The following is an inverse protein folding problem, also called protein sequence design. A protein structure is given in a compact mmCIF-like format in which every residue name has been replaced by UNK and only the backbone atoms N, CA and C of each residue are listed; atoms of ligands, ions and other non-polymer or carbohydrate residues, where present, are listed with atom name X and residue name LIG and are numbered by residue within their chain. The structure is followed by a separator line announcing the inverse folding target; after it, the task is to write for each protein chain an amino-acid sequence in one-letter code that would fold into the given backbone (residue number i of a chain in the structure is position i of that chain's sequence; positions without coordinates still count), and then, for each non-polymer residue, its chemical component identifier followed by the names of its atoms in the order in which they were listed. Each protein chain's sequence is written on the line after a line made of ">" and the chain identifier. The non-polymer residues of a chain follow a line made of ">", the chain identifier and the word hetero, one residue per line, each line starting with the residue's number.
data_IF_304220571943
#
_entry.id   IF_304220571943
#
_cell.length_a   1.000
_cell.length_b   1.000
_cell.length_c   1.000
_cell.angle_alpha   90.00
_cell.angle_beta   90.00
_cell.angle_gamma   90.00
#
_symmetry.space_group_name_H-M   'P 1'
#
loop_
_entity.id
_entity.type
_entity.pdbx_description
1 polymer ?
#
# COMPACT_ATOMS: atom_id res chain seq x y z
N UNK A 1 34.22 -5.60 3.83
CA UNK A 1 32.92 -6.48 3.49
C UNK A 1 32.26 -5.57 2.33
N UNK A 2 32.01 -5.58 1.27
CA UNK A 2 31.39 -5.13 0.33
C UNK A 2 29.96 -5.72 0.18
N UNK A 3 28.87 -4.73 0.58
CA UNK A 3 27.67 -5.37 0.63
C UNK A 3 27.00 -5.05 -1.02
N UNK A 4 26.11 -6.37 -1.01
CA UNK A 4 25.70 -6.29 -2.35
C UNK A 4 25.07 -5.35 -2.71
N UNK A 5 23.79 -5.04 -1.90
CA UNK A 5 22.71 -4.24 -1.97
C UNK A 5 22.87 -2.81 -1.33
N UNK A 6 22.25 -1.69 -2.00
CA UNK A 6 22.24 -0.45 -1.78
C UNK A 6 21.00 -0.55 -1.12
N UNK A 7 20.11 -0.94 -0.59
CA UNK A 7 18.89 -1.12 0.60
C UNK A 7 18.20 -2.63 0.76
N UNK A 8 18.19 -2.58 2.14
CA UNK A 8 17.48 -3.98 2.63
C UNK A 8 16.52 -3.02 3.01
N UNK A 9 14.98 -3.88 2.81
CA UNK A 9 13.56 -3.75 3.10
C UNK A 9 13.10 -5.11 4.29
N UNK A 10 13.33 -4.85 5.34
CA UNK A 10 12.93 -6.09 6.73
C UNK A 10 11.07 -5.97 6.75
N UNK A 11 10.56 -6.60 5.97
CA UNK A 11 9.53 -7.25 5.82
C UNK A 11 8.92 -6.94 3.99
N UNK A 12 8.20 -8.00 4.11
CA UNK A 12 7.73 -8.03 2.75
C UNK A 12 6.14 -7.74 2.89
N UNK A 13 5.38 -7.10 3.89
CA UNK A 13 4.31 -7.17 4.20
C UNK A 13 3.92 -5.28 2.96
N UNK A 14 2.61 -4.92 3.13
CA UNK A 14 2.43 -3.78 2.50
C UNK A 14 2.89 -2.87 2.54
N UNK A 15 3.58 -2.50 3.50
CA UNK A 15 4.34 -1.30 3.64
C UNK A 15 6.09 -1.45 3.06
N UNK A 16 6.43 -2.64 3.17
CA UNK A 16 7.64 -2.65 2.49
C UNK A 16 7.74 -3.12 0.77
N UNK A 17 6.42 -3.53 0.46
CA UNK A 17 5.95 -3.93 -0.77
C UNK A 17 5.66 -2.47 -1.84
N UNK A 18 5.06 -1.69 -0.70
CA UNK A 18 4.93 -0.71 -1.58
C UNK A 18 5.76 0.46 -1.56
N UNK A 19 6.74 0.07 -0.66
CA UNK A 19 7.97 1.19 -0.87
C UNK A 19 8.96 0.48 -2.00
N UNK A 20 9.09 -1.02 -1.87
CA UNK A 20 9.80 -1.74 -2.97
C UNK A 20 9.12 -0.97 -4.62
N UNK A 21 7.97 -1.16 -4.65
CA UNK A 21 7.48 -0.83 -5.79
C UNK A 21 7.30 0.84 -6.35
N UNK A 22 7.70 1.59 -5.53
CA UNK A 22 7.74 3.31 -5.25
C UNK A 22 9.50 3.12 -5.74
N UNK A 23 9.96 2.23 -5.32
CA UNK A 23 11.79 2.89 -5.88
C UNK A 23 11.71 2.36 -7.03
N UNK A 24 11.21 1.02 -7.68
CA UNK A 24 11.27 0.52 -8.65
C UNK A 24 10.32 1.75 -9.97
N UNK A 25 9.69 2.25 -9.50
CA UNK A 25 9.03 3.52 -10.24
C UNK A 25 9.84 4.49 -10.75
N UNK A 26 10.68 4.83 -9.93
CA UNK A 26 11.65 6.27 -9.50
C UNK A 26 12.95 6.28 -10.70
N UNK A 27 12.71 6.81 -11.31
CA UNK A 27 13.86 6.61 -12.72
C UNK A 27 15.60 6.91 -12.01
N UNK A 28 15.59 7.41 -10.77
CA UNK A 28 16.91 7.64 -10.49
C UNK A 28 17.36 6.36 -9.16
N UNK A 29 16.11 5.78 -8.44
CA UNK A 29 16.19 4.76 -8.10
C UNK A 29 15.95 3.15 -8.62
N UNK A 30 15.25 3.11 -9.63
CA UNK A 30 15.14 1.96 -10.21
C UNK A 30 16.42 0.88 -10.54
N UNK A 31 17.41 1.61 -10.65
CA UNK A 31 19.02 1.12 -10.31
C UNK A 31 19.22 0.37 -9.52
N UNK A 32 19.24 0.97 -8.27
CA UNK A 32 19.05 0.27 -6.81
C UNK A 32 19.02 -1.17 -7.02
N UNK A 33 19.99 -1.98 -6.07
CA UNK A 33 20.16 -3.15 -5.58
C UNK A 33 19.05 -3.33 -4.44
N UNK A 34 18.55 -3.56 -4.32
CA UNK A 34 17.32 -3.94 -2.99
C UNK A 34 17.59 -5.24 -2.78
N UNK A 35 17.50 -5.71 -1.43
CA UNK A 35 17.01 -6.77 -0.78
C UNK A 35 16.08 -7.08 0.43
N UNK A 36 15.12 -7.97 -0.01
CA UNK A 36 13.77 -7.92 0.53
C UNK A 36 14.29 -9.18 1.60
N UNK A 37 13.63 -8.72 2.71
CA UNK A 37 14.03 -10.01 3.96
C UNK A 37 12.50 -10.01 4.58
N UNK A 38 11.94 -11.47 4.50
CA UNK A 38 11.25 -12.00 5.48
C UNK A 38 11.18 -12.96 5.81
N UNK A 39 10.41 -12.99 7.52
CA UNK A 39 10.30 -14.46 8.00
C UNK A 39 9.63 -15.23 7.45
N UNK A 40 8.36 -14.75 6.94
CA UNK A 40 7.47 -16.12 6.32
C UNK A 40 7.74 -15.64 4.74
N UNK A 41 7.61 -16.69 4.19
CA UNK A 41 7.93 -16.77 2.32
C UNK A 41 6.72 -16.44 2.13
N UNK A 42 6.29 -15.47 1.18
CA UNK A 42 4.99 -14.62 0.74
C UNK A 42 5.07 -15.97 -0.70
N UNK A 43 3.98 -16.92 -0.60
CA UNK A 43 3.85 -17.34 -1.76
C UNK A 43 2.41 -17.28 -2.27
N UNK A 44 1.45 -16.66 -1.62
CA UNK A 44 -0.12 -16.27 -1.72
C UNK A 44 -0.19 -15.28 -1.68
N UNK A 45 -1.70 -14.32 -1.99
CA UNK A 45 -2.36 -13.55 -1.98
C UNK A 45 -2.85 -13.83 -0.58
N UNK A 46 -2.88 -13.70 0.64
CA UNK A 46 -3.36 -14.57 1.76
C UNK A 46 -3.98 -13.14 2.32
N UNK A 47 -4.28 -11.76 1.92
CA UNK A 47 -4.54 -10.93 2.39
C UNK A 47 -5.08 -9.94 1.93
N UNK A 48 -6.07 -9.10 2.29
CA UNK A 48 -6.97 -8.20 1.35
C UNK A 48 -6.25 -6.47 2.01
N UNK A 49 -6.08 -5.78 1.12
CA UNK A 49 -5.77 -4.47 1.50
C UNK A 49 -6.49 -3.32 1.22
N UNK A 50 -7.29 -2.50 2.06
CA UNK A 50 -8.15 -1.65 1.94
C UNK A 50 -6.80 -0.02 2.10
N UNK A 51 -7.21 0.72 1.40
CA UNK A 51 -6.64 1.85 1.50
C UNK A 51 -7.69 3.01 1.44
N UNK A 52 -7.37 4.00 1.53
CA UNK A 52 -7.73 5.73 1.27
C UNK A 52 -7.08 6.46 0.52
N UNK A 53 -7.27 6.97 -0.63
CA UNK A 53 -7.07 8.27 -1.64
C UNK A 53 -7.78 8.65 -2.06
N UNK A 54 -6.84 10.03 -2.60
CA UNK A 54 -7.83 11.25 -3.30
C UNK A 54 -7.10 10.86 -4.25
N UNK A 55 -8.44 10.96 -5.32
CA UNK A 55 -8.47 10.23 -6.73
C UNK A 55 -7.75 8.82 -7.32
N UNK A 56 -7.68 8.80 -8.60
CA UNK A 56 -6.86 7.20 -8.64
C UNK A 56 -5.56 7.66 -8.45
N UNK A 57 -4.85 6.28 -7.80
CA UNK A 57 -3.85 5.98 -7.86
C UNK A 57 -3.15 4.61 -8.32
N UNK A 58 -1.87 4.47 -8.30
CA UNK A 58 -1.12 3.71 -9.11
C UNK A 58 -1.55 2.45 -8.82
N UNK A 59 -2.62 2.09 -7.37
CA UNK A 59 -3.29 0.94 -7.43
C UNK A 59 -4.24 0.62 -8.03
N UNK A 60 -5.14 1.50 -8.56
CA UNK A 60 -6.49 1.59 -9.21
C UNK A 60 -6.99 0.61 -10.08
N UNK A 61 -5.69 0.28 -11.18
CA UNK A 61 -6.04 -1.02 -12.04
C UNK A 61 -6.48 -2.59 -10.91
N UNK A 62 -6.31 -2.46 -9.92
CA UNK A 62 -5.80 -3.79 -9.06
C UNK A 62 -7.00 -3.49 -7.91
N UNK A 63 -7.71 -3.07 -8.20
CA UNK A 63 -9.26 -2.33 -6.80
C UNK A 63 -10.57 -3.31 -7.17
N UNK A 64 -10.38 -4.35 -6.22
CA UNK A 64 -11.20 -4.94 -6.58
C UNK A 64 -13.02 -4.61 -5.77
N UNK A 65 -12.80 -3.81 -4.88
CA UNK A 65 -14.01 -3.19 -4.24
C UNK A 65 -13.62 -1.78 -3.96
N UNK A 66 -14.88 -0.49 -3.52
CA UNK A 66 -15.28 0.59 -3.53
C UNK A 66 -16.76 0.70 -2.67
N UNK A 67 -16.04 1.14 -1.02
CA UNK A 67 -16.96 2.03 -0.66
C UNK A 67 -17.66 3.36 -0.94
N UNK A 68 -18.77 3.31 -1.43
CA UNK A 68 -18.99 5.29 -1.85
C UNK A 68 -19.60 5.51 -0.34
N UNK A 69 -20.00 5.06 0.36
CA UNK A 69 -20.28 5.42 2.00
C UNK A 69 -19.74 5.31 3.02
N UNK A 70 -18.98 6.18 3.87
CA UNK A 70 -18.85 5.68 4.97
C UNK A 70 -19.76 6.54 6.20
N UNK A 71 -19.89 5.71 7.29
CA UNK A 71 -21.11 6.34 8.30
C UNK A 71 -20.36 5.87 9.96
N UNK A 72 -20.01 6.79 10.54
CA UNK A 72 -19.88 6.91 11.98
C UNK A 72 -20.55 7.03 12.80
N UNK A 73 -20.60 6.03 13.93
CA UNK A 73 -21.80 5.77 14.78
C UNK A 73 -20.81 5.77 16.16
N UNK A 74 -20.77 7.04 16.55
CA UNK A 74 -19.89 7.23 18.19
C UNK A 74 -21.53 7.53 19.07
N UNK A 75 -21.58 7.40 20.20
CA UNK A 75 -22.49 7.27 21.23
C UNK A 75 -23.23 8.27 21.23
N UNK A 76 -23.14 9.32 21.15
CA UNK A 76 -23.88 10.45 21.36
C UNK A 76 -23.77 11.78 19.91
N UNK A 77 -23.16 10.94 18.90
CA UNK A 77 -23.41 11.77 17.40
C UNK A 77 -23.76 10.92 16.31
N UNK A 78 -24.11 10.89 14.84
CA UNK A 78 -23.78 11.05 14.20
C UNK A 78 -23.81 11.57 12.65
N UNK A 79 -22.69 11.18 11.69
CA UNK A 79 -22.12 12.08 10.48
C UNK A 79 -22.46 11.03 9.93
N UNK A 80 -23.04 11.37 8.41
CA UNK A 80 -22.67 10.65 7.27
C UNK A 80 -21.64 11.37 6.53
N UNK A 81 -20.47 10.87 6.42
CA UNK A 81 -19.49 11.14 5.75
C UNK A 81 -19.70 11.26 3.66
N UNK A 82 -20.06 11.90 3.29
CA UNK A 82 -19.84 12.00 1.56
C UNK A 82 -18.78 11.47 0.88
N UNK A 83 -18.00 10.54 0.42
CA UNK A 83 -16.49 10.03 0.64
C UNK A 83 -16.09 11.15 -0.74
N UNK A 84 -16.86 12.02 -1.31
CA UNK A 84 -16.49 12.71 -2.63
C UNK A 84 -14.96 13.15 -2.50
N UNK A 85 -14.07 12.77 -1.46
CA UNK A 85 -12.79 13.69 -1.71
C UNK A 85 -11.94 12.66 -1.35
N UNK A 86 -12.38 11.65 -0.64
CA UNK A 86 -11.47 10.13 -0.02
C UNK A 86 -12.35 8.83 -0.52
N UNK A 87 -12.07 8.19 -1.39
CA UNK A 87 -12.68 7.09 -1.88
C UNK A 87 -11.56 5.90 -0.80
N UNK A 88 -12.60 5.22 -0.41
CA UNK A 88 -12.23 3.72 0.61
C UNK A 88 -12.19 2.37 -0.58
N UNK A 89 -10.94 1.90 -0.76
CA UNK A 89 -11.07 1.10 -1.59
C UNK A 89 -10.34 -0.44 -1.12
#
# INVERSE_FOLDING_TARGET
>A
MKLDYDYIIAGSGLAGLSLLHRLLLDKDLQSKRVLVIDKVEKMDNDRTWCFWEKGAGIFEPIVHHHWETLQFFPQTYQKHLNSKSTNIK
#
